data_IF_518197326840
#
_entry.id   IF_518197326840
#
_cell.length_a   1.000
_cell.length_b   1.000
_cell.length_c   1.000
_cell.angle_alpha   90.00
_cell.angle_beta   90.00
_cell.angle_gamma   90.00
#
_symmetry.space_group_name_H-M   'P 1'
#
loop_
_entity.id
_entity.type
_entity.pdbx_description
1 polymer ?
#
# COMPACT_ATOMS: atom_id res chain seq x y z
N UNK A 1 11.57 -36.02 8.00
CA UNK A 1 12.88 -36.42 8.28
C UNK A 1 13.64 -37.23 7.43
N UNK A 2 12.77 -38.59 7.42
CA UNK A 2 12.96 -40.04 6.66
C UNK A 2 13.20 -39.77 4.95
N UNK A 3 12.83 -38.92 4.33
CA UNK A 3 13.18 -38.62 3.09
C UNK A 3 14.32 -37.67 2.78
N UNK A 4 14.93 -36.85 3.25
CA UNK A 4 16.05 -36.17 2.95
C UNK A 4 17.03 -36.95 3.43
N UNK A 5 16.98 -37.79 4.32
CA UNK A 5 18.38 -38.41 4.76
C UNK A 5 18.87 -39.80 3.28
N UNK A 6 18.00 -39.66 2.36
CA UNK A 6 17.98 -40.59 1.25
C UNK A 6 18.02 -39.87 -0.43
N UNK A 7 18.36 -38.78 -0.25
CA UNK A 7 18.17 -37.86 -1.31
C UNK A 7 19.22 -36.71 -1.32
N UNK A 8 19.62 -36.42 -2.38
CA UNK A 8 20.79 -35.70 -2.51
C UNK A 8 20.01 -33.95 -2.57
N UNK A 9 20.31 -32.87 -1.69
CA UNK A 9 19.10 -32.00 -1.75
C UNK A 9 20.26 -30.82 -2.23
N UNK A 10 19.50 -30.28 -3.62
CA UNK A 10 20.27 -29.23 -4.09
C UNK A 10 19.60 -27.80 -3.88
N UNK A 11 20.07 -26.81 -3.37
CA UNK A 11 19.18 -25.94 -2.90
C UNK A 11 19.56 -24.89 -3.79
N UNK A 12 18.44 -24.05 -4.37
CA UNK A 12 18.39 -22.74 -5.70
C UNK A 12 18.27 -21.57 -5.40
N UNK A 13 19.72 -21.10 -5.34
CA UNK A 13 19.35 -19.49 -4.89
C UNK A 13 17.76 -18.93 -5.85
N UNK A 14 17.55 -17.52 -5.35
CA UNK A 14 16.98 -16.30 -5.90
C UNK A 14 17.94 -16.21 -7.38
N UNK A 15 17.17 -15.60 -8.19
CA UNK A 15 17.50 -15.31 -9.69
C UNK A 15 17.78 -13.99 -9.14
N UNK A 16 19.07 -13.27 -9.39
CA UNK A 16 19.04 -11.63 -9.52
C UNK A 16 17.86 -10.82 -10.96
N UNK A 17 17.44 -10.05 -9.97
CA UNK A 17 16.65 -9.10 -10.72
C UNK A 17 16.88 -8.70 -12.78
N UNK A 18 18.59 -8.05 -12.63
CA UNK A 18 19.26 -7.94 -13.87
C UNK A 18 19.12 -8.83 -14.88
N UNK A 19 19.41 -10.15 -14.34
CA UNK A 19 19.57 -11.78 -15.05
C UNK A 19 18.05 -11.68 -15.14
N UNK A 20 17.09 -11.57 -14.28
CA UNK A 20 15.51 -12.34 -14.75
C UNK A 20 15.48 -11.34 -16.06
N UNK A 21 15.44 -9.66 -15.76
CA UNK A 21 15.15 -8.36 -16.97
C UNK A 21 15.59 -9.21 -18.16
N UNK A 22 16.68 -9.43 -18.36
CA UNK A 22 18.06 -9.34 -19.15
C UNK A 22 17.22 -10.88 -20.48
N UNK A 23 16.74 -11.48 -19.30
CA UNK A 23 16.15 -13.02 -20.12
C UNK A 23 14.55 -12.79 -20.56
N UNK A 24 14.01 -11.94 -19.80
CA UNK A 24 12.51 -11.52 -20.35
C UNK A 24 12.32 -10.51 -21.82
N UNK A 25 13.59 -9.25 -21.62
CA UNK A 25 14.12 -8.80 -23.14
C UNK A 25 14.25 -9.72 -24.30
N UNK A 26 15.12 -10.83 -23.50
CA UNK A 26 15.53 -11.46 -25.06
C UNK A 26 14.57 -12.64 -25.50
N UNK A 27 13.53 -12.71 -24.70
CA UNK A 27 12.28 -13.51 -24.86
C UNK A 27 11.19 -12.42 -25.68
N UNK A 28 10.91 -11.26 -25.28
CA UNK A 28 10.41 -10.50 -26.09
C UNK A 28 10.77 -10.01 -27.57
N UNK A 29 12.25 -10.15 -27.55
CA UNK A 29 12.82 -9.93 -28.83
C UNK A 29 13.04 -11.39 -29.94
N UNK A 30 12.59 -12.50 -29.15
CA UNK A 30 12.55 -13.35 -29.81
C UNK A 30 10.78 -13.48 -30.71
N UNK A 31 9.63 -13.03 -29.76
CA UNK A 31 8.99 -12.99 -29.81
C UNK A 31 8.08 -11.77 -30.84
N UNK A 32 9.23 -10.82 -31.32
CA UNK A 32 8.89 -9.80 -31.99
C UNK A 32 7.92 -8.46 -31.18
N UNK A 33 7.52 -8.85 -30.02
CA UNK A 33 7.17 -7.32 -29.01
C UNK A 33 7.89 -6.57 -28.84
N UNK A 34 7.35 -5.09 -28.75
CA UNK A 34 7.51 -4.04 -28.16
C UNK A 34 7.46 -3.81 -26.86
N UNK A 35 8.52 -3.08 -26.37
CA UNK A 35 8.71 -2.94 -24.79
C UNK A 35 9.62 -1.83 -24.67
N UNK A 36 8.74 -1.35 -23.13
CA UNK A 36 9.62 -0.35 -22.29
C UNK A 36 10.96 -1.11 -21.38
N UNK A 37 11.67 -0.71 -21.56
CA UNK A 37 12.82 -1.30 -20.49
C UNK A 37 12.50 -1.17 -18.66
N UNK A 38 11.77 -0.34 -18.19
CA UNK A 38 10.97 -0.08 -16.81
C UNK A 38 10.01 -1.02 -17.06
N UNK A 39 9.58 -1.61 -17.93
CA UNK A 39 8.21 -2.37 -17.65
C UNK A 39 8.84 -3.84 -17.65
N UNK A 40 9.66 -4.03 -18.35
CA UNK A 40 10.13 -5.47 -18.41
C UNK A 40 11.15 -5.53 -16.86
N UNK A 41 11.67 -4.50 -16.12
CA UNK A 41 12.17 -4.02 -14.94
C UNK A 41 11.00 -4.34 -14.06
N UNK A 42 10.11 -3.70 -14.31
CA UNK A 42 8.84 -4.12 -12.97
C UNK A 42 8.50 -5.54 -13.28
N UNK A 43 8.01 -6.35 -14.23
CA UNK A 43 7.86 -7.28 -14.35
C UNK A 43 9.02 -8.55 -13.38
N UNK A 44 10.20 -8.33 -13.69
CA UNK A 44 11.12 -8.97 -13.06
C UNK A 44 11.77 -8.75 -11.64
N UNK A 45 10.81 -7.63 -11.19
CA UNK A 45 10.98 -7.74 -10.00
C UNK A 45 9.70 -8.12 -9.10
N UNK A 46 8.83 -8.22 -9.87
CA UNK A 46 7.97 -9.32 -9.57
C UNK A 46 7.20 -10.46 -9.45
N UNK A 47 8.56 -10.78 -10.24
CA UNK A 47 8.76 -12.52 -9.99
C UNK A 47 9.56 -12.79 -8.99
N UNK A 48 10.16 -11.23 -8.23
CA UNK A 48 10.65 -12.09 -7.03
C UNK A 48 11.60 -13.13 -6.48
N UNK A 49 12.72 -13.20 -7.98
CA UNK A 49 13.85 -14.32 -8.29
C UNK A 49 13.50 -15.16 -8.88
N UNK A 50 12.28 -15.58 -9.18
CA UNK A 50 11.65 -16.70 -9.71
C UNK A 50 11.54 -16.47 -11.14
N UNK A 51 12.07 -17.13 -12.11
CA UNK A 51 12.07 -16.99 -13.38
C UNK A 51 10.87 -17.20 -14.14
N UNK A 52 10.03 -18.50 -13.52
CA UNK A 52 9.06 -19.07 -13.94
C UNK A 52 7.80 -18.45 -13.65
N UNK A 53 7.79 -17.24 -12.33
CA UNK A 53 6.86 -16.41 -12.12
C UNK A 53 6.82 -15.27 -13.26
N UNK A 54 8.14 -14.52 -13.32
CA UNK A 54 8.27 -13.46 -14.09
C UNK A 54 7.89 -13.83 -15.24
N UNK A 55 8.47 -15.24 -16.43
CA UNK A 55 7.57 -15.60 -17.68
C UNK A 55 5.80 -15.32 -17.58
N UNK A 56 5.44 -16.13 -16.05
CA UNK A 56 4.24 -16.32 -16.41
C UNK A 56 3.51 -14.69 -16.11
N UNK A 57 4.08 -13.90 -15.45
CA UNK A 57 3.35 -12.33 -15.26
C UNK A 57 3.67 -11.89 -16.74
N UNK A 58 4.72 -12.08 -17.20
CA UNK A 58 4.79 -11.23 -18.87
C UNK A 58 3.88 -11.89 -19.95
N UNK A 59 3.29 -13.24 -19.90
CA UNK A 59 2.86 -13.28 -20.51
C UNK A 59 1.48 -12.90 -19.93
N UNK A 60 0.84 -12.85 -19.06
CA UNK A 60 0.01 -11.83 -18.76
C UNK A 60 -0.17 -10.80 -19.01
N UNK A 61 0.89 -10.37 -19.14
CA UNK A 61 1.09 -8.51 -19.67
C UNK A 61 0.95 -8.81 -21.06
N UNK A 62 1.97 -9.86 -21.77
CA UNK A 62 1.49 -9.47 -23.07
C UNK A 62 -0.01 -9.73 -23.96
N UNK A 63 -0.45 -10.36 -23.30
CA UNK A 63 -2.27 -11.03 -23.54
C UNK A 63 -2.99 -9.87 -23.44
N UNK A 64 -2.17 -8.88 -22.32
CA UNK A 64 -2.97 -7.58 -22.12
C UNK A 64 -3.21 -6.11 -23.14
N UNK A 65 -1.64 -6.14 -23.69
CA UNK A 65 -1.55 -4.90 -24.34
C UNK A 65 -0.46 -5.33 -25.48
N UNK A 66 -0.94 -5.15 -26.66
CA UNK A 66 0.79 -4.79 -27.94
C UNK A 66 2.04 -4.69 -27.73
N UNK A 67 1.65 -3.69 -27.05
CA UNK A 67 3.13 -3.17 -26.37
C UNK A 67 3.19 -3.18 -24.94
N UNK A 68 4.40 -3.27 -24.47
CA UNK A 68 4.47 -3.67 -23.30
C UNK A 68 5.16 -2.33 -22.30
N UNK A 69 4.48 -1.23 -22.28
CA UNK A 69 4.66 -0.08 -21.19
C UNK A 69 4.72 -0.57 -19.73
N UNK A 70 5.14 0.48 -19.22
CA UNK A 70 5.12 1.02 -17.69
C UNK A 70 3.47 0.55 -16.88
N UNK A 71 2.37 1.82 -17.85
CA UNK A 71 1.49 1.52 -17.73
C UNK A 71 0.54 0.15 -17.89
N UNK A 72 0.74 -0.73 -18.97
CA UNK A 72 0.20 -2.02 -19.35
C UNK A 72 0.94 -2.66 -18.05
N UNK A 73 1.93 -3.16 -18.16
CA UNK A 73 2.62 -3.89 -16.78
C UNK A 73 1.56 -3.38 -15.47
N UNK A 74 1.77 -2.21 -14.72
CA UNK A 74 0.81 -2.25 -13.86
C UNK A 74 -0.13 -2.31 -13.80
N UNK A 75 -1.06 -2.07 -14.94
CA UNK A 75 -2.52 -2.38 -14.70
C UNK A 75 -2.78 -3.97 -14.82
N UNK A 76 -2.01 -4.77 -15.77
CA UNK A 76 -1.97 -6.20 -15.85
C UNK A 76 -1.85 -6.85 -14.65
N UNK A 77 -0.72 -6.78 -13.95
CA UNK A 77 0.04 -7.18 -12.94
C UNK A 77 -1.37 -6.64 -11.54
N UNK A 78 -2.12 -5.56 -11.89
CA UNK A 78 -2.16 -4.55 -10.61
C UNK A 78 -1.71 -4.25 -9.36
N UNK A 79 -0.27 -3.92 -10.14
CA UNK A 79 0.49 -3.33 -9.02
C UNK A 79 0.53 -1.71 -9.33
N UNK A 80 0.69 -1.68 -7.57
CA UNK A 80 0.81 0.51 -8.09
C UNK A 80 2.32 0.60 -8.68
N UNK A 81 2.11 2.22 -9.52
CA UNK A 81 3.07 2.73 -9.61
C UNK A 81 3.77 3.28 -8.38
N UNK A 82 5.12 2.63 -8.13
CA UNK A 82 6.45 3.62 -6.87
C UNK A 82 6.01 5.04 -6.94
N UNK A 83 5.55 5.88 -7.85
CA UNK A 83 5.76 7.04 -7.86
C UNK A 83 4.34 7.75 -7.38
N UNK A 84 3.20 7.25 -6.97
CA UNK A 84 2.49 7.55 -6.33
C UNK A 84 2.79 7.25 -4.32
N UNK A 85 3.32 5.97 -4.15
CA UNK A 85 4.10 5.79 -2.77
C UNK A 85 4.38 6.25 -2.50
N UNK A 86 5.48 6.68 -3.22
CA UNK A 86 6.69 8.42 -2.57
C UNK A 86 6.41 9.31 -2.37
N UNK A 87 5.61 9.66 -3.46
CA UNK A 87 4.47 11.39 -3.04
C UNK A 87 3.91 11.07 -2.36
N UNK A 88 2.79 10.02 -1.85
CA UNK A 88 2.32 10.03 0.01
C UNK A 88 3.04 10.08 0.86
N UNK A 89 4.29 8.87 0.49
CA UNK A 89 5.33 9.44 1.45
C UNK A 89 5.96 10.95 1.97
N UNK A 90 5.87 11.76 0.94
CA UNK A 90 6.43 13.05 0.66
C UNK A 90 5.58 14.15 1.16
N UNK A 91 4.18 13.84 0.78
CA UNK A 91 3.16 14.75 1.24
C UNK A 91 2.93 14.09 2.88
N UNK A 92 3.13 13.23 3.18
CA UNK A 92 3.35 12.80 5.17
C UNK A 92 3.97 13.72 5.21
N UNK A 93 5.63 13.88 5.32
CA UNK A 93 6.69 14.08 5.89
C UNK A 93 6.88 15.36 5.76
N UNK A 94 5.95 16.45 4.63
CA UNK A 94 5.59 17.87 4.26
C UNK A 94 4.47 18.32 5.34
N UNK A 95 4.00 17.29 5.56
CA UNK A 95 2.65 17.61 6.04
C UNK A 95 1.45 18.21 4.90
N UNK A 96 1.46 17.90 3.55
CA UNK A 96 0.70 18.65 2.63
C UNK A 96 -0.25 17.66 2.61
N UNK A 97 -1.67 18.21 3.15
CA UNK A 97 -3.02 17.28 3.26
C UNK A 97 -3.30 17.45 1.54
N UNK A 98 -3.36 18.62 1.33
CA UNK A 98 -3.82 18.71 -0.20
C UNK A 98 -3.39 17.29 -1.13
N UNK A 99 -2.21 17.74 -1.50
CA UNK A 99 -1.47 16.11 -1.94
C UNK A 99 -1.63 15.17 -1.48
N UNK A 100 -1.77 15.04 -0.23
CA UNK A 100 -2.10 13.11 0.61
C UNK A 100 -3.27 12.95 -0.14
N UNK A 101 -4.20 13.76 -0.04
CA UNK A 101 -5.56 12.57 0.03
C UNK A 101 -5.59 13.67 -1.88
N UNK A 102 -4.75 14.00 -2.82
CA UNK A 102 -5.07 13.91 -4.08
C UNK A 102 -4.47 12.74 -4.79
N UNK A 103 -3.22 12.43 -4.03
CA UNK A 103 -2.40 11.21 -4.48
C UNK A 103 -3.96 9.73 -4.15
N UNK A 104 -4.05 9.89 -2.64
CA UNK A 104 -5.02 8.22 -2.50
C UNK A 104 -6.34 8.79 -3.03
N UNK A 105 -7.16 9.64 -3.56
CA UNK A 105 -8.14 9.75 -4.54
C UNK A 105 -8.23 9.14 -5.74
N UNK A 106 -6.59 9.45 -6.31
CA UNK A 106 -6.43 9.15 -7.99
C UNK A 106 -6.05 7.53 -7.64
N UNK A 107 -5.69 6.80 -6.71
CA UNK A 107 -5.22 5.39 -6.59
C UNK A 107 -6.95 4.93 -6.03
N UNK A 108 -7.59 5.92 -5.31
CA UNK A 108 -9.53 4.65 -4.91
C UNK A 108 -9.82 5.17 -6.18
N UNK A 109 -9.59 6.11 -7.33
CA UNK A 109 -10.41 6.37 -8.48
C UNK A 109 -9.90 5.03 -9.35
N UNK A 110 -8.80 4.73 -9.34
CA UNK A 110 -7.87 3.41 -10.09
C UNK A 110 -8.53 2.12 -9.18
N UNK A 111 -9.26 2.19 -8.23
CA UNK A 111 -9.74 0.91 -7.61
C UNK A 111 -8.75 -0.26 -7.33
N UNK A 112 -7.75 0.55 -7.23
CA UNK A 112 -6.57 0.21 -6.04
C UNK A 112 -7.36 -0.13 -4.64
N UNK A 113 -6.84 -1.88 -4.12
CA UNK A 113 -7.51 -2.12 -2.79
C UNK A 113 -6.70 -1.27 -2.22
N UNK A 114 -7.55 -0.95 -1.16
CA UNK A 114 -6.50 -0.47 0.53
C UNK A 114 -5.42 -0.68 1.09
N UNK A 115 -5.58 -2.31 1.48
CA UNK A 115 -4.15 -3.00 1.71
C UNK A 115 -3.01 -2.87 0.61
N UNK A 116 -3.13 -3.17 -0.47
CA UNK A 116 -2.27 -2.27 -1.20
C UNK A 116 -2.00 -1.06 -1.25
N UNK A 117 -2.27 -0.51 -0.97
CA UNK A 117 -1.97 1.48 -0.95
C UNK A 117 -1.14 1.05 0.13
N UNK A 118 -1.74 0.55 1.73
CA UNK A 118 -0.52 1.07 2.18
C UNK A 118 0.46 -0.26 2.22
N UNK A 119 0.49 -1.44 1.44
CA UNK A 119 1.64 -1.99 1.85
C UNK A 119 2.61 -1.59 0.59
N UNK A 120 1.97 -0.65 -0.45
CA UNK A 120 3.01 0.15 -1.60
C UNK A 120 3.45 1.33 -0.76
N UNK A 121 3.16 2.24 0.67
CA UNK A 121 3.43 2.94 1.39
C UNK A 121 4.60 2.20 2.40
N UNK A 122 4.40 1.41 2.87
CA UNK A 122 5.42 0.85 3.68
C UNK A 122 6.43 0.22 2.53
N UNK A 123 6.47 -0.45 1.41
CA UNK A 123 7.60 -0.74 1.08
C UNK A 123 8.23 0.34 0.55
N UNK A 124 7.26 1.43 -0.13
CA UNK A 124 8.24 3.22 -0.01
C UNK A 124 9.05 3.52 0.98
N UNK A 125 8.38 3.85 2.26
CA UNK A 125 9.29 3.73 3.86
C UNK A 125 10.41 3.19 4.01
N UNK A 126 10.26 1.69 3.40
CA UNK A 126 11.38 0.92 3.68
C UNK A 126 12.55 1.10 2.87
N UNK A 127 12.25 1.54 1.53
CA UNK A 127 13.22 1.95 0.26
C UNK A 127 14.25 2.76 0.53
N UNK A 128 13.14 4.03 1.25
CA UNK A 128 14.02 4.97 1.63
C UNK A 128 14.59 5.50 3.20
N UNK A 129 14.63 4.01 4.02
CA UNK A 129 14.98 4.28 4.97
C UNK A 129 16.52 3.39 4.70
N UNK A 130 16.52 2.38 3.74
CA UNK A 130 17.55 1.55 3.25
C UNK A 130 18.23 2.52 2.37
N UNK A 131 17.95 3.68 1.75
CA UNK A 131 18.72 4.55 1.24
C UNK A 131 19.01 5.47 2.08
N UNK A 132 18.73 6.05 3.38
CA UNK A 132 19.03 6.83 3.80
C UNK A 132 20.82 6.14 4.56
N UNK A 133 20.11 4.83 5.18
CA UNK A 133 20.84 4.12 6.23
C UNK A 133 22.44 3.96 4.88
N UNK A 134 22.46 3.25 3.85
CA UNK A 134 23.28 2.93 3.33
C UNK A 134 23.93 4.78 2.24
N UNK A 135 23.36 5.77 2.23
CA UNK A 135 23.77 7.11 1.91
C UNK A 135 23.82 6.63 0.36
N UNK A 136 22.98 5.78 -0.52
CA UNK A 136 22.82 5.94 -1.85
C UNK A 136 22.43 7.12 -2.40
N UNK A 137 21.64 8.05 -2.43
CA UNK A 137 20.92 8.96 -2.51
C UNK A 137 19.72 8.90 -4.24
N UNK A 138 19.47 7.89 -3.50
CA UNK A 138 18.48 7.05 -4.61
C UNK A 138 16.65 8.49 -4.73
N UNK A 139 16.76 8.98 -3.25
CA UNK A 139 15.71 9.67 -2.94
C UNK A 139 16.11 10.74 -2.38
N UNK A 140 16.03 11.53 -3.41
CA UNK A 140 16.50 13.15 -3.14
C UNK A 140 15.24 13.83 -2.86
N UNK A 141 14.63 13.97 -1.43
CA UNK A 141 13.70 15.23 -1.02
C UNK A 141 14.50 16.57 -0.63
N UNK A 142 13.78 17.42 -0.80
CA UNK A 142 13.75 18.88 -0.69
C UNK A 142 13.84 19.12 0.92
N UNK A 143 14.08 18.04 2.26
CA UNK A 143 13.73 18.09 3.34
C UNK A 143 14.67 16.97 4.05
N UNK A 144 14.93 17.05 4.85
CA UNK A 144 15.24 16.13 6.08
C UNK A 144 14.41 15.42 6.70
N UNK A 145 14.36 14.06 6.72
CA UNK A 145 13.44 13.09 7.32
C UNK A 145 14.44 12.13 8.39
N UNK A 146 13.72 12.00 9.68
CA UNK A 146 14.38 11.63 10.48
C UNK A 146 14.88 10.06 10.20
N UNK A 147 15.29 8.96 10.78
CA UNK A 147 15.21 7.95 10.64
C UNK A 147 13.96 7.23 11.52
N UNK A 148 13.98 7.80 12.64
CA UNK A 148 12.96 7.20 13.71
C UNK A 148 11.41 7.61 13.21
N UNK A 149 11.21 8.59 12.55
CA UNK A 149 10.00 8.93 11.91
C UNK A 149 9.61 8.03 11.15
N UNK A 150 10.59 7.84 10.02
CA UNK A 150 9.82 6.49 9.47
C UNK A 150 9.93 5.26 10.18
N UNK A 151 10.89 4.80 10.58
CA UNK A 151 10.70 3.99 11.74
C UNK A 151 8.55 3.90 12.07
N UNK A 152 8.74 4.91 13.03
CA UNK A 152 7.40 5.24 13.23
C UNK A 152 6.26 5.35 12.60
N UNK A 153 6.58 5.50 11.04
CA UNK A 153 5.82 5.48 10.01
C UNK A 153 5.62 4.29 9.35
N UNK A 154 6.16 3.73 9.65
CA UNK A 154 6.30 1.66 8.80
C UNK A 154 5.17 1.48 10.11
N UNK A 155 5.65 1.50 11.55
CA UNK A 155 5.08 0.42 12.39
C UNK A 155 3.57 1.32 12.76
N UNK A 156 3.37 2.01 12.65
CA UNK A 156 1.89 3.11 12.31
C UNK A 156 0.83 2.16 11.49
N UNK A 157 1.53 2.08 10.04
CA UNK A 157 0.77 1.67 8.59
C UNK A 157 0.94 0.44 8.62
N UNK A 158 1.83 -0.58 9.28
CA UNK A 158 1.37 -1.59 9.85
C UNK A 158 0.25 -2.41 10.30
N UNK A 159 0.16 -1.28 11.67
CA UNK A 159 -1.09 -1.46 12.56
C UNK A 159 -1.99 -1.33 12.05
N UNK A 160 -2.27 -0.33 11.68
CA UNK A 160 -3.42 0.31 10.20
C UNK A 160 -4.01 -1.23 9.67
N UNK A 161 -2.86 -1.64 8.85
CA UNK A 161 -2.98 -2.87 7.82
C UNK A 161 -3.80 -3.89 8.61
N UNK A 162 -3.18 -3.96 9.81
CA UNK A 162 -3.90 -5.13 10.57
C UNK A 162 -5.11 -4.73 11.05
N UNK A 163 -5.47 -4.18 11.27
CA UNK A 163 -6.68 -3.64 11.90
C UNK A 163 -7.70 -3.61 11.15
N UNK A 164 -7.52 -3.21 9.68
CA UNK A 164 -8.11 -2.90 8.16
C UNK A 164 -8.81 -4.58 8.13
N UNK A 165 -8.45 -5.28 8.81
CA UNK A 165 -8.98 -7.11 8.11
C UNK A 165 -10.38 -7.04 8.57
N UNK A 166 -10.70 -6.42 9.90
CA UNK A 166 -12.07 -6.34 10.35
C UNK A 166 -12.97 -5.51 10.54
N UNK A 167 -12.45 -4.39 9.53
CA UNK A 167 -13.55 -3.50 8.88
C UNK A 167 -13.95 -3.43 7.58
N UNK A 168 -15.17 -2.94 7.28
CA UNK A 168 -15.97 -2.54 6.15
C UNK A 168 -15.42 -1.47 5.35
N UNK A 169 -15.32 -0.29 6.09
CA UNK A 169 -14.83 0.70 5.90
C UNK A 169 -13.12 1.10 5.78
N UNK A 170 -12.32 0.57 4.66
CA UNK A 170 -11.22 0.72 4.67
C UNK A 170 -10.70 1.47 4.80
N UNK A 171 -11.19 2.39 3.71
CA UNK A 171 -10.62 3.61 3.14
C UNK A 171 -10.16 4.68 4.21
N UNK A 172 -10.94 4.97 5.36
CA UNK A 172 -11.19 5.71 6.73
C UNK A 172 -9.70 5.09 7.16
N UNK A 173 -9.16 3.69 7.24
CA UNK A 173 -7.83 3.13 7.80
C UNK A 173 -6.33 4.00 7.08
N UNK A 174 -6.87 3.71 5.80
CA UNK A 174 -5.76 4.04 4.89
C UNK A 174 -5.48 6.37 4.88
N UNK A 175 -7.19 6.61 5.17
CA UNK A 175 -6.87 8.18 5.47
C UNK A 175 -5.54 8.77 6.75
N UNK A 176 -6.06 7.63 7.66
CA UNK A 176 -6.22 8.16 9.18
C UNK A 176 -4.51 7.29 9.58
N UNK A 177 -4.01 6.93 8.75
CA UNK A 177 -2.76 6.36 8.70
C UNK A 177 -1.79 6.82 8.41
N UNK A 178 -1.90 7.55 6.90
CA UNK A 178 -1.16 8.79 7.27
C UNK A 178 -1.19 10.52 8.04
N UNK A 179 -2.69 10.04 8.22
CA UNK A 179 -3.08 11.78 9.90
C UNK A 179 -1.91 11.34 11.16
N UNK A 180 -2.31 10.06 11.23
CA UNK A 180 -1.72 9.95 12.66
C UNK A 180 0.27 9.93 12.69
N UNK A 181 0.74 9.87 10.97
CA UNK A 181 2.26 9.97 10.53
C UNK A 181 2.19 11.23 10.90
N UNK A 182 1.23 11.93 10.12
CA UNK A 182 1.74 13.78 10.23
C UNK A 182 1.83 14.54 11.75
N UNK A 183 0.76 13.57 12.17
CA UNK A 183 0.60 14.57 13.50
C UNK A 183 2.03 14.52 14.62
N UNK A 184 2.92 13.52 14.24
CA UNK A 184 3.85 12.95 15.07
C UNK A 184 4.87 13.58 16.15
N UNK A 185 4.83 14.95 15.15
CA UNK A 185 5.46 15.99 15.17
C UNK A 185 4.94 17.08 16.03
N UNK A 186 3.56 17.18 16.07
CA UNK A 186 2.91 18.05 16.75
C UNK A 186 3.18 18.50 18.42
N UNK A 187 3.90 18.98 19.08
CA UNK A 187 3.81 19.14 20.73
C UNK A 187 2.64 19.13 21.46
N UNK A 188 1.30 18.58 20.42
CA UNK A 188 0.42 18.97 21.01
C UNK A 188 -0.45 17.16 21.33
N UNK A 189 0.50 16.10 21.22
CA UNK A 189 -0.20 14.71 21.48
C UNK A 189 0.37 14.58 23.29
N UNK A 190 0.42 15.63 24.18
CA UNK A 190 0.09 15.61 25.23
C UNK A 190 -1.65 14.95 25.59
N UNK A 191 -2.51 14.71 24.81
CA UNK A 191 -3.60 13.80 24.62
C UNK A 191 -3.72 12.64 24.69
N UNK A 192 -3.28 12.11 25.64
CA UNK A 192 -3.77 10.41 26.11
C UNK A 192 -4.36 9.87 25.02
N UNK A 193 -4.51 9.23 23.93
CA UNK A 193 -5.72 8.45 23.19
C UNK A 193 -5.65 7.21 24.02
N UNK A 194 -6.09 7.36 25.18
CA UNK A 194 -6.63 6.49 25.84
C UNK A 194 -6.51 5.15 25.10
N UNK A 195 -5.52 3.11 24.86
CA UNK A 195 -5.77 2.68 24.07
C UNK A 195 -6.62 1.80 24.65
N UNK A 196 -7.72 2.15 25.08
CA UNK A 196 -8.99 1.70 25.80
C UNK A 196 -10.04 1.54 24.49
N UNK A 197 -10.08 2.33 24.00
CA UNK A 197 -11.53 2.22 22.91
C UNK A 197 -11.61 1.22 21.86
N UNK A 198 -11.91 -0.11 22.60
CA UNK A 198 -12.23 -1.10 21.17
C UNK A 198 -13.71 -0.62 20.45
N UNK A 199 -13.47 -1.87 19.47
CA UNK A 199 -14.11 -1.43 18.65
C UNK A 199 -15.71 -1.61 18.39
N UNK A 200 -15.77 -1.65 19.74
CA UNK A 200 -17.55 -2.00 20.28
C UNK A 200 -17.91 -0.97 20.51
N UNK A 201 -16.61 0.46 20.60
CA UNK A 201 -17.21 1.39 21.18
C UNK A 201 -17.35 2.65 19.88
N UNK A 202 -17.33 2.14 18.69
CA UNK A 202 -17.79 2.65 17.69
C UNK A 202 -19.09 2.15 16.79
N UNK A 203 -19.92 1.20 17.24
CA UNK A 203 -20.80 0.66 17.06
C UNK A 203 -22.30 0.64 17.51
N UNK A 204 -22.43 1.63 17.34
CA UNK A 204 -23.91 2.79 17.72
C UNK A 204 -24.19 3.98 17.88
N UNK A 205 -24.41 4.27 17.36
CA UNK A 205 -26.00 5.65 17.48
C UNK A 205 -26.99 4.52 16.90
N UNK A 206 -27.87 3.86 17.88
CA UNK A 206 -29.42 3.45 17.94
C UNK A 206 -30.00 4.72 18.49
N UNK A 207 -30.52 5.29 17.39
CA UNK A 207 -31.31 6.60 17.99
C UNK A 207 -32.87 5.87 18.10
N UNK A 208 -33.45 5.89 19.51
CA UNK A 208 -34.79 5.76 19.68
C UNK A 208 -35.22 7.04 20.70
N UNK A 209 -35.98 7.56 19.44
CA UNK A 209 -37.06 8.31 19.56
C UNK A 209 -38.02 8.14 20.35
N UNK A 210 -38.41 7.90 21.76
CA UNK A 210 -39.08 7.45 22.36
C UNK A 210 -40.64 8.99 22.28
N UNK A 211 -41.20 8.77 21.23
CA UNK A 211 -42.76 9.54 21.31
C UNK A 211 -43.37 9.61 22.48
N UNK A 212 -43.59 10.41 23.57
CA UNK A 212 -44.42 10.21 24.58
C UNK A 212 -45.13 10.79 24.33
N UNK A 213 -46.09 10.20 23.93
CA UNK A 213 -47.93 10.69 23.56
C UNK A 213 -48.64 10.73 25.18
N UNK A 214 -48.34 11.93 26.05
CA UNK A 214 -49.63 12.03 26.99
C UNK A 214 -50.83 12.68 26.12
N UNK A 215 -52.03 12.50 26.01
CA UNK A 215 -53.11 12.69 25.50
C UNK A 215 -53.90 12.63 26.13
N UNK A 216 -54.08 14.17 26.89
CA UNK A 216 -55.45 14.10 27.81
C UNK A 216 -56.98 14.29 27.42
N UNK A 217 -57.42 13.45 27.57
CA UNK A 217 -59.23 13.84 27.07
C UNK A 217 -59.75 14.48 28.03
N UNK A 218 -60.17 15.46 27.92
CA UNK A 218 -61.13 16.22 28.85
C UNK A 218 -62.44 16.40 27.92
N UNK A 219 -63.50 15.72 28.50
CA UNK A 219 -64.94 15.33 27.85
C UNK A 219 -65.51 16.80 28.54
N UNK A 220 -66.48 17.66 27.86
CA UNK A 220 -67.76 18.22 28.18
C UNK A 220 -68.53 18.44 27.48
N UNK A 221 -69.52 18.12 27.25
CA UNK A 221 -70.92 18.19 27.35
C UNK A 221 -70.73 19.75 26.41
N UNK A 222 -72.02 19.61 25.78
CA UNK A 222 -73.44 19.80 25.37
C UNK A 222 -74.01 19.02 24.05
#
# INVERSE_FOLDING_TARGET
>A
KTIISRVQRFDFKRIDEDLIAKNLSRVLDIIGKKYEDDAVRIVARAGAGSMRDALSMLESTISYSDTLTKDSVLKALGLLDESYSTGIVEAIFTRNLEKYYANLDKLFLDGKDEAMIIDGIIKALREILYDKVNKLGKYNFTFDIKLMDIINAIDIYMDYLERMKFVKEKRIFVEMAGLKVMSLDSDVMNMNFDRSVTVSDLAHPVNNNQVNGDGEVTSKNT
#
